data_IF_002867029133
#
_entry.id   IF_002867029133
#
_cell.length_a   1.000
_cell.length_b   1.000
_cell.length_c   1.000
_cell.angle_alpha   90.00
_cell.angle_beta   90.00
_cell.angle_gamma   90.00
#
_symmetry.space_group_name_H-M   'P 1'
#
loop_
_entity.id
_entity.type
_entity.pdbx_description
1 polymer ?
#
# COMPACT_ATOMS: atom_id res chain seq x y z
N UNK A 1 17.74 -12.73 13.72
CA UNK A 1 17.06 -13.73 13.62
C UNK A 1 15.71 -13.45 12.68
N UNK A 2 15.11 -12.00 12.51
CA UNK A 2 14.07 -11.58 11.67
C UNK A 2 14.37 -11.59 10.39
N UNK A 3 15.61 -11.80 10.20
CA UNK A 3 16.51 -11.40 8.61
C UNK A 3 15.98 -12.95 8.20
N UNK A 4 16.29 -13.97 8.47
CA UNK A 4 16.52 -15.36 8.22
C UNK A 4 14.92 -15.93 7.63
N UNK A 5 14.35 -15.60 8.95
CA UNK A 5 12.40 -15.24 8.46
C UNK A 5 12.47 -14.94 7.31
N UNK A 6 12.72 -13.70 7.03
CA UNK A 6 12.34 -12.67 6.05
C UNK A 6 12.85 -13.37 4.66
N UNK A 7 14.57 -14.10 4.74
CA UNK A 7 15.06 -14.47 3.43
C UNK A 7 14.21 -15.66 2.87
N UNK A 8 13.68 -16.46 4.07
CA UNK A 8 12.84 -17.95 3.36
C UNK A 8 11.72 -17.67 3.16
N UNK A 9 11.12 -16.64 3.77
CA UNK A 9 9.59 -16.41 2.94
C UNK A 9 9.54 -16.01 1.33
N UNK A 10 10.89 -14.46 1.40
CA UNK A 10 11.07 -14.62 0.08
C UNK A 10 11.37 -15.43 -0.96
N UNK A 11 11.98 -16.36 0.34
CA UNK A 11 12.48 -17.36 -1.45
C UNK A 11 11.40 -18.64 -1.59
N UNK A 12 10.77 -18.74 -0.73
CA UNK A 12 9.75 -20.33 -0.76
C UNK A 12 8.16 -19.86 -1.19
N UNK A 13 8.20 -18.25 -1.41
CA UNK A 13 6.80 -18.17 -1.49
C UNK A 13 6.55 -16.77 -2.58
N UNK A 14 5.35 -16.46 -3.20
CA UNK A 14 5.19 -15.72 -3.99
C UNK A 14 4.39 -14.16 -3.02
N UNK A 15 4.75 -14.19 -1.89
CA UNK A 15 4.25 -13.12 -1.12
C UNK A 15 5.29 -11.76 -1.77
N UNK A 16 4.11 -10.78 -1.16
CA UNK A 16 4.86 -9.14 -1.64
C UNK A 16 5.73 -8.86 -0.31
N UNK A 17 5.37 -9.22 0.72
CA UNK A 17 6.23 -8.94 2.31
C UNK A 17 5.50 -9.57 3.42
N UNK A 18 5.62 -9.32 4.06
CA UNK A 18 5.68 -9.63 5.44
C UNK A 18 5.31 -8.78 6.76
N UNK A 19 4.07 -8.71 7.56
CA UNK A 19 3.38 -8.38 8.51
C UNK A 19 4.15 -9.03 9.84
N UNK A 20 4.73 -7.40 10.57
CA UNK A 20 5.14 -8.01 11.81
C UNK A 20 4.79 -6.85 12.93
N UNK A 21 4.95 -7.15 14.29
CA UNK A 21 4.10 -6.47 15.42
C UNK A 21 5.55 -5.38 15.32
N UNK A 22 5.42 -4.04 15.54
CA UNK A 22 6.70 -3.62 16.13
C UNK A 22 7.40 -3.82 17.18
N UNK A 23 8.48 -3.46 17.33
CA UNK A 23 9.21 -3.68 18.98
C UNK A 23 9.42 -2.08 19.57
N UNK A 24 9.08 -1.21 18.20
CA UNK A 24 9.49 0.32 19.28
C UNK A 24 8.24 0.88 18.95
N UNK A 25 7.20 0.52 18.87
CA UNK A 25 5.65 1.25 19.36
C UNK A 25 4.81 0.27 19.38
N UNK A 26 3.53 1.06 19.83
CA UNK A 26 2.33 0.51 21.04
C UNK A 26 1.61 -0.63 20.70
N UNK A 27 1.98 -1.68 19.90
CA UNK A 27 1.34 -2.86 19.36
C UNK A 27 0.55 -2.67 17.75
N UNK A 28 1.40 -1.73 17.06
CA UNK A 28 0.92 -1.55 15.97
C UNK A 28 1.49 -2.30 15.27
N UNK A 29 1.33 -2.48 13.88
CA UNK A 29 1.54 -3.64 12.56
C UNK A 29 2.13 -2.76 11.91
N UNK A 30 3.23 -3.03 11.54
CA UNK A 30 3.88 -2.80 10.41
C UNK A 30 4.28 -3.84 9.05
N UNK A 31 4.42 -3.05 8.03
CA UNK A 31 4.36 -4.31 6.61
C UNK A 31 5.95 -3.85 5.92
N UNK A 32 6.42 -5.20 6.03
CA UNK A 32 7.82 -4.67 5.22
C UNK A 32 7.40 -5.70 3.86
N UNK A 33 7.74 -4.66 2.67
CA UNK A 33 8.09 -5.33 1.92
C UNK A 33 9.09 -5.21 0.81
N UNK A 34 8.75 -6.59 -0.11
CA UNK A 34 10.27 -7.28 -0.76
C UNK A 34 10.44 -6.40 -2.20
N UNK A 35 10.77 -6.35 -2.65
CA UNK A 35 11.49 -5.74 -4.22
C UNK A 35 10.64 -6.48 -5.14
N UNK A 36 9.74 -7.64 -5.35
CA UNK A 36 9.25 -7.76 -6.26
C UNK A 36 7.81 -7.27 -5.97
N UNK A 37 7.36 -6.48 -5.07
CA UNK A 37 6.43 -5.86 -4.64
C UNK A 37 6.09 -4.45 -5.56
N UNK A 38 7.85 -3.73 -5.98
CA UNK A 38 7.96 -2.42 -6.34
C UNK A 38 7.09 -2.09 -7.81
N UNK A 39 6.58 -2.89 -8.79
CA UNK A 39 5.72 -2.73 -9.91
C UNK A 39 4.47 -2.52 -9.00
N UNK A 40 3.87 -3.01 -8.03
CA UNK A 40 2.59 -2.66 -7.15
C UNK A 40 2.78 -1.46 -6.57
N UNK A 41 3.89 -0.79 -5.90
CA UNK A 41 4.03 0.38 -5.28
C UNK A 41 4.14 1.65 -5.93
N UNK A 42 4.68 1.18 -7.08
CA UNK A 42 5.30 2.18 -8.01
C UNK A 42 4.36 3.67 -8.26
N UNK A 43 4.75 4.95 -7.77
CA UNK A 43 4.20 5.87 -7.82
C UNK A 43 3.91 6.71 -9.26
N UNK A 44 3.31 5.78 -9.69
CA UNK A 44 2.85 6.27 -11.17
C UNK A 44 1.89 7.60 -11.00
N UNK A 45 1.37 8.06 -10.42
CA UNK A 45 0.39 9.12 -10.49
C UNK A 45 0.50 9.98 -9.55
N UNK A 46 1.67 10.55 -8.93
CA UNK A 46 2.20 10.81 -7.80
C UNK A 46 1.93 12.63 -8.40
N UNK A 47 0.74 13.30 -7.91
CA UNK A 47 0.52 14.41 -8.59
C UNK A 47 0.05 14.89 -10.04
N UNK A 48 -0.45 13.58 -10.31
CA UNK A 48 -1.33 13.25 -11.01
C UNK A 48 -2.78 13.84 -10.97
N UNK A 49 -3.35 14.97 -11.60
CA UNK A 49 -4.98 15.50 -11.68
C UNK A 49 -5.47 14.37 -11.73
N UNK A 50 -6.38 13.99 -10.54
CA UNK A 50 -7.10 12.33 -10.80
C UNK A 50 -8.80 13.33 -11.44
N UNK A 51 -8.95 12.36 -12.58
CA UNK A 51 -10.42 12.77 -13.48
C UNK A 51 -11.28 13.41 -12.84
N UNK A 52 -11.86 14.20 -13.26
CA UNK A 52 -13.19 14.82 -12.06
C UNK A 52 -13.81 13.32 -12.11
N UNK A 53 -14.28 13.03 -13.82
CA UNK A 53 -15.61 12.19 -13.59
C UNK A 53 -14.97 10.19 -12.87
N UNK A 54 -14.11 10.76 -12.94
CA UNK A 54 -13.44 9.29 -11.58
C UNK A 54 -13.82 9.70 -10.10
N UNK A 55 -13.22 10.88 -9.71
CA UNK A 55 -13.68 11.23 -8.96
C UNK A 55 -15.02 11.34 -8.06
N UNK A 56 -16.08 11.94 -8.92
CA UNK A 56 -17.53 11.79 -9.12
C UNK A 56 -17.99 10.24 -8.84
N UNK A 57 -17.38 9.36 -9.49
CA UNK A 57 -17.61 7.79 -9.32
C UNK A 57 -17.26 7.21 -7.65
N UNK A 58 -16.20 8.05 -7.68
CA UNK A 58 -15.74 6.88 -6.09
C UNK A 58 -16.34 7.73 -4.86
N UNK A 59 -16.84 9.14 -5.17
CA UNK A 59 -17.35 9.92 -4.12
C UNK A 59 -18.52 9.99 -4.09
N UNK A 60 -19.60 9.85 -4.98
CA UNK A 60 -20.82 9.86 -5.13
C UNK A 60 -21.36 8.73 -4.10
N UNK A 61 -21.05 7.68 -4.33
CA UNK A 61 -21.31 6.23 -3.24
C UNK A 61 -21.48 6.80 -2.13
N UNK A 62 -20.29 7.77 -1.54
CA UNK A 62 -19.99 8.40 0.43
C UNK A 62 -20.71 9.29 0.30
N UNK A 63 -21.79 9.94 -0.47
CA UNK A 63 -22.73 11.23 0.03
C UNK A 63 -22.05 12.18 -0.28
N UNK A 64 -20.90 12.91 -1.09
CA UNK A 64 -19.98 13.68 -1.42
C UNK A 64 -20.68 14.31 -2.87
N UNK A 65 -20.45 15.61 -2.50
CA UNK A 65 -21.07 16.33 -3.95
C UNK A 65 -19.53 17.38 -4.53
N UNK A 66 -19.29 16.96 -5.34
CA UNK A 66 -17.64 17.59 -6.04
C UNK A 66 -18.45 19.10 -6.42
N UNK A 67 -17.39 19.68 -5.76
CA UNK A 67 -17.43 21.62 -6.34
C UNK A 67 -16.70 22.04 -7.49
N UNK A 68 -17.12 22.01 -8.51
CA UNK A 68 -16.92 22.48 -9.58
C UNK A 68 -16.33 24.04 -9.81
N UNK A 69 -15.26 24.51 -9.14
CA UNK A 69 -14.80 25.95 -10.02
C UNK A 69 -14.38 25.74 -10.86
#
# INVERSE_FOLDING_TARGET
MPQRISAEIYSTTSLDGIQYRSRFDNDELCIALFDRADAAISLDTEGVAIAKDWTRTVLGDRGYTLIEL
#
